data_IF_570676844833
#
_entry.id   IF_570676844833
#
_cell.length_a   1.000
_cell.length_b   1.000
_cell.length_c   1.000
_cell.angle_alpha   90.00
_cell.angle_beta   90.00
_cell.angle_gamma   90.00
#
_symmetry.space_group_name_H-M   'P 1'
#
loop_
_entity.id
_entity.type
_entity.pdbx_description
1 polymer ?
#
# COMPACT_ATOMS: atom_id res chain seq x y z
N UNK A 1 28.19 11.64 -21.85
CA UNK A 1 28.91 10.44 -22.87
C UNK A 1 27.50 10.63 -23.88
N UNK A 2 27.67 12.03 -24.89
CA UNK A 2 26.58 12.18 -25.70
C UNK A 2 26.20 10.73 -26.66
N UNK A 3 25.14 10.55 -26.74
CA UNK A 3 24.32 9.27 -27.30
C UNK A 3 24.92 9.03 -28.85
N UNK A 4 25.19 8.19 -29.57
CA UNK A 4 25.02 8.32 -30.64
C UNK A 4 24.49 8.95 -31.70
N UNK A 5 22.90 9.23 -31.02
CA UNK A 5 21.51 9.75 -31.79
C UNK A 5 21.77 11.78 -31.90
N UNK A 6 22.63 12.16 -30.64
CA UNK A 6 22.38 13.31 -31.16
C UNK A 6 23.80 13.99 -31.70
N UNK A 7 24.75 13.20 -31.92
CA UNK A 7 25.91 13.25 -32.88
C UNK A 7 24.93 13.02 -34.23
N UNK A 8 24.15 12.28 -34.82
CA UNK A 8 24.09 12.00 -36.07
C UNK A 8 22.55 13.36 -36.38
N UNK A 9 21.93 13.71 -35.38
CA UNK A 9 21.04 15.38 -35.48
C UNK A 9 21.61 16.20 -35.41
N UNK A 10 22.83 16.39 -35.16
CA UNK A 10 24.07 17.58 -34.87
C UNK A 10 24.22 17.56 -36.65
N UNK A 11 24.78 16.50 -37.01
CA UNK A 11 25.32 16.03 -38.47
C UNK A 11 24.16 16.67 -39.57
N UNK A 12 22.57 15.75 -39.22
CA UNK A 12 21.29 16.02 -40.21
C UNK A 12 21.34 18.02 -39.87
N UNK A 13 21.18 18.52 -38.51
CA UNK A 13 21.32 19.96 -38.72
C UNK A 13 22.18 20.42 -39.61
N UNK A 14 23.67 19.92 -39.33
CA UNK A 14 24.41 20.90 -40.14
C UNK A 14 24.85 20.97 -41.48
N UNK A 15 23.78 19.92 -42.05
CA UNK A 15 23.77 19.85 -43.42
C UNK A 15 22.44 20.14 -44.22
N UNK A 16 21.42 20.45 -43.32
CA UNK A 16 20.68 21.34 -44.07
C UNK A 16 21.17 22.75 -43.59
N UNK A 17 21.47 23.31 -42.44
CA UNK A 17 21.89 24.40 -42.89
C UNK A 17 22.66 24.83 -43.28
N UNK A 18 23.62 24.26 -44.42
CA UNK A 18 24.91 24.23 -45.19
C UNK A 18 24.07 24.16 -46.51
N UNK A 19 22.98 23.83 -46.67
CA UNK A 19 22.33 23.23 -47.92
C UNK A 19 20.63 24.58 -48.22
N UNK A 20 20.61 25.19 -47.20
CA UNK A 20 19.47 26.59 -47.03
C UNK A 20 18.14 25.81 -46.82
N UNK A 21 18.17 24.66 -46.38
CA UNK A 21 16.57 24.36 -46.54
C UNK A 21 16.27 24.81 -45.37
N UNK A 22 14.91 24.80 -45.23
CA UNK A 22 13.98 25.21 -43.87
C UNK A 22 14.25 23.97 -42.43
N UNK A 23 14.51 25.23 -41.46
CA UNK A 23 15.14 24.33 -40.38
C UNK A 23 13.73 23.93 -39.85
N UNK A 24 12.30 24.71 -40.34
CA UNK A 24 11.16 24.00 -39.18
C UNK A 24 10.56 22.76 -38.97
N UNK A 25 10.91 22.09 -39.90
CA UNK A 25 10.71 20.35 -39.56
C UNK A 25 11.98 19.80 -39.19
N UNK A 26 13.11 19.91 -39.39
CA UNK A 26 13.96 19.62 -37.93
C UNK A 26 14.11 19.87 -37.19
N UNK A 27 13.75 21.49 -36.14
CA UNK A 27 13.57 21.44 -35.37
C UNK A 27 11.94 20.95 -34.54
N UNK A 28 10.73 20.67 -35.63
CA UNK A 28 9.74 19.82 -35.15
C UNK A 28 10.68 18.43 -34.62
N UNK A 29 11.12 17.48 -35.18
CA UNK A 29 11.96 16.28 -35.30
C UNK A 29 12.86 16.52 -34.18
N UNK A 30 13.22 17.49 -33.57
CA UNK A 30 14.00 17.75 -32.31
C UNK A 30 13.23 17.82 -31.27
N UNK A 31 12.25 18.94 -31.31
CA UNK A 31 11.18 18.69 -30.09
C UNK A 31 10.34 17.11 -30.39
N UNK A 32 10.09 16.71 -31.54
CA UNK A 32 9.63 15.36 -30.78
C UNK A 32 10.59 14.12 -30.17
N UNK A 33 12.01 14.61 -30.86
CA UNK A 33 12.72 13.66 -30.35
C UNK A 33 13.31 14.12 -29.17
N UNK A 34 13.25 15.05 -28.00
CA UNK A 34 13.32 15.14 -26.81
C UNK A 34 12.39 15.22 -26.06
N UNK A 35 11.42 15.01 -26.24
CA UNK A 35 9.56 14.47 -26.00
C UNK A 35 9.53 13.09 -25.71
N UNK A 36 10.43 12.32 -27.04
CA UNK A 36 10.25 10.94 -26.42
C UNK A 36 11.12 10.38 -25.12
N UNK A 37 12.52 11.41 -25.83
CA UNK A 37 13.77 10.55 -25.18
C UNK A 37 13.54 11.69 -23.61
N UNK A 38 13.11 12.97 -23.91
CA UNK A 38 12.63 12.98 -21.81
C UNK A 38 11.67 12.56 -21.02
N UNK A 39 10.46 11.93 -22.00
CA UNK A 39 9.94 11.06 -21.33
C UNK A 39 10.00 9.54 -21.45
N UNK A 40 11.31 9.24 -22.19
CA UNK A 40 11.03 7.80 -22.17
C UNK A 40 12.60 7.47 -22.08
N UNK A 41 13.54 8.00 -21.68
CA UNK A 41 14.98 7.88 -21.22
C UNK A 41 14.90 7.54 -19.78
N UNK A 42 15.71 6.31 -20.08
CA UNK A 42 16.26 4.96 -18.95
C UNK A 42 16.01 5.71 -17.44
N UNK A 43 16.56 7.30 -17.19
CA UNK A 43 16.11 7.89 -16.06
C UNK A 43 15.02 8.52 -15.76
N UNK A 44 14.19 8.46 -16.41
CA UNK A 44 12.33 9.17 -16.54
C UNK A 44 12.10 7.57 -16.42
N UNK A 45 12.08 6.52 -17.11
CA UNK A 45 11.41 5.10 -16.68
C UNK A 45 11.93 4.16 -14.81
N UNK A 46 13.85 4.33 -15.37
CA UNK A 46 14.06 3.62 -14.36
C UNK A 46 14.42 4.27 -13.06
N UNK A 47 14.35 5.62 -13.13
CA UNK A 47 14.71 6.31 -11.87
C UNK A 47 13.45 7.13 -11.55
N UNK A 48 12.79 6.22 -10.36
CA UNK A 48 11.95 6.88 -9.65
C UNK A 48 10.72 7.30 -10.00
N UNK A 49 10.56 8.31 -11.24
CA UNK A 49 9.22 9.23 -11.64
C UNK A 49 8.38 8.10 -11.47
N UNK A 50 7.81 7.41 -12.11
CA UNK A 50 7.50 6.24 -12.13
C UNK A 50 7.10 4.95 -11.59
N UNK A 51 8.72 4.89 -10.42
CA UNK A 51 8.39 3.59 -9.84
C UNK A 51 8.68 4.52 -8.17
N UNK A 52 8.96 5.69 -7.84
CA UNK A 52 9.29 6.27 -6.99
C UNK A 52 7.98 6.99 -6.45
N UNK A 53 7.75 7.65 -7.75
CA UNK A 53 6.65 8.81 -7.37
C UNK A 53 5.38 7.96 -7.47
N UNK A 54 4.69 6.95 -8.62
CA UNK A 54 4.08 6.19 -8.75
C UNK A 54 3.56 4.99 -7.94
N UNK A 55 4.67 4.33 -7.31
CA UNK A 55 5.16 3.42 -6.61
C UNK A 55 5.55 3.57 -5.07
N UNK A 56 5.52 4.64 -4.73
CA UNK A 56 6.34 5.05 -3.29
C UNK A 56 5.35 3.99 -2.53
N UNK A 57 6.01 3.31 -1.88
CA UNK A 57 5.93 2.09 -0.78
C UNK A 57 6.18 2.37 0.70
N UNK A 58 5.88 4.03 1.31
CA UNK A 58 6.30 4.43 1.74
C UNK A 58 5.47 4.01 3.19
N UNK A 59 6.06 3.06 4.22
CA UNK A 59 5.21 2.84 5.34
C UNK A 59 4.66 4.07 5.83
N UNK A 60 3.65 4.00 6.12
CA UNK A 60 2.79 5.18 7.32
C UNK A 60 2.70 4.55 8.63
N UNK A 61 2.78 5.15 9.62
CA UNK A 61 2.44 4.26 10.71
C UNK A 61 1.36 5.35 11.41
N UNK A 62 0.27 4.57 11.71
CA UNK A 62 -1.17 5.05 12.38
C UNK A 62 -1.33 4.36 13.87
N UNK A 63 -2.18 4.73 14.79
CA UNK A 63 -2.79 4.25 15.99
C UNK A 63 -3.59 3.61 15.66
N UNK A 64 -3.95 1.91 15.79
CA UNK A 64 -5.17 1.04 15.89
C UNK A 64 -5.86 1.50 17.13
N UNK A 65 -6.94 1.86 17.13
CA UNK A 65 -8.23 1.63 18.22
C UNK A 65 -8.28 -0.29 18.31
N UNK A 66 -8.31 -0.81 19.31
CA UNK A 66 -9.05 -2.08 20.03
C UNK A 66 -10.56 -2.00 20.61
N UNK A 67 -11.36 -2.63 19.63
CA UNK A 67 -12.84 -2.75 20.37
C UNK A 67 -12.85 -4.20 20.66
N UNK A 68 -13.13 -4.95 21.66
CA UNK A 68 -13.21 -6.14 22.33
C UNK A 68 -14.64 -6.13 22.04
N UNK A 69 -15.47 -7.23 21.85
CA UNK A 69 -16.67 -7.73 22.03
C UNK A 69 -17.63 -8.00 23.20
N UNK A 70 -18.29 -7.69 23.10
CA UNK A 70 -19.60 -7.50 24.63
C UNK A 70 -18.81 -8.05 25.27
N UNK A 71 -19.01 -7.51 26.53
CA UNK A 71 -18.65 -8.22 27.92
C UNK A 71 -17.14 -8.41 27.98
N UNK A 72 -16.46 -8.58 26.74
CA UNK A 72 -14.77 -8.76 26.93
C UNK A 72 -13.94 -7.35 27.06
N UNK A 73 -13.52 -7.13 27.91
CA UNK A 73 -12.08 -6.23 28.27
C UNK A 73 -10.55 -6.56 27.53
N UNK A 74 -9.96 -5.09 27.23
CA UNK A 74 -8.23 -5.47 26.61
C UNK A 74 -8.27 -4.26 26.75
N UNK A 75 -7.02 -4.31 27.55
CA UNK A 75 -5.96 -3.37 27.71
C UNK A 75 -4.64 -3.43 26.96
N UNK A 76 -4.51 -2.77 26.19
CA UNK A 76 -3.37 -2.82 25.35
C UNK A 76 -2.07 -2.19 25.59
N UNK A 77 -0.86 -3.32 25.69
CA UNK A 77 0.39 -3.01 25.72
C UNK A 77 1.14 -2.22 24.83
N UNK A 78 1.19 -2.95 23.45
CA UNK A 78 1.96 -2.68 22.43
C UNK A 78 0.82 -2.16 21.13
N UNK A 79 1.11 -1.44 20.44
CA UNK A 79 0.53 -1.37 19.11
C UNK A 79 1.49 -1.01 18.10
N UNK A 80 1.72 -2.20 16.99
CA UNK A 80 2.30 -0.96 15.83
C UNK A 80 1.56 -1.56 14.95
N UNK A 81 1.23 -0.29 14.35
CA UNK A 81 0.14 -0.73 12.79
C UNK A 81 0.49 0.40 11.85
N UNK A 82 0.76 -0.18 11.00
CA UNK A 82 1.51 0.48 9.83
C UNK A 82 0.54 0.36 8.23
N UNK A 83 0.55 1.32 7.13
CA UNK A 83 0.31 0.75 5.82
C UNK A 83 1.16 1.86 5.29
N UNK A 84 0.25 1.21 3.95
CA UNK A 84 0.84 2.46 2.70
C UNK A 84 -0.31 1.95 1.70
N UNK A 85 -0.67 3.23 0.99
CA UNK A 85 -1.97 3.38 -0.14
C UNK A 85 -1.24 3.48 -1.65
N UNK A 86 -1.10 2.61 -2.45
CA UNK A 86 -1.25 2.43 -4.16
C UNK A 86 -2.55 2.48 -5.10
N UNK A 87 -2.99 3.87 -5.61
CA UNK A 87 -4.25 3.88 -5.99
C UNK A 87 -4.93 3.78 -4.59
N UNK A 88 -5.93 2.91 -5.27
CA UNK A 88 -7.55 2.45 -4.04
C UNK A 88 -6.81 1.39 -3.68
N UNK A 89 -5.63 1.02 -3.25
CA UNK A 89 -5.24 -0.32 -2.57
C UNK A 89 -4.65 0.02 -1.19
N UNK A 90 -4.73 -0.11 -0.37
CA UNK A 90 -4.18 -0.32 1.11
C UNK A 90 -3.84 -1.69 1.34
N UNK A 91 -2.20 -1.65 1.77
CA UNK A 91 -1.89 -2.53 2.33
C UNK A 91 -1.69 -2.16 3.58
N UNK A 92 -1.95 -3.11 4.46
CA UNK A 92 -1.88 -2.89 5.89
C UNK A 92 -1.16 -4.21 6.71
N UNK A 93 -0.76 -3.49 7.97
CA UNK A 93 0.12 -4.75 8.30
C UNK A 93 -0.36 -4.16 10.42
N UNK A 94 -0.95 -5.01 10.92
CA UNK A 94 -1.07 -4.92 12.34
C UNK A 94 -0.79 -5.86 13.83
N UNK A 95 -0.14 -5.14 14.38
CA UNK A 95 0.64 -5.95 15.50
C UNK A 95 0.22 -5.09 16.86
N UNK A 96 -0.89 -6.20 17.37
CA UNK A 96 -1.15 -5.75 18.71
C UNK A 96 -0.85 -6.78 20.25
N UNK A 97 -0.78 -6.06 21.50
CA UNK A 97 -0.39 -6.68 22.03
C UNK A 97 -1.20 -6.52 23.40
N UNK A 98 -1.75 -7.15 24.13
CA UNK A 98 -2.39 -6.73 25.51
C UNK A 98 -2.78 -7.84 26.30
N UNK A 99 -4.03 -7.22 27.52
CA UNK A 99 -4.40 -8.91 28.29
C UNK A 99 -5.88 -8.70 28.12
N UNK A 100 -6.62 -9.48 27.76
CA UNK A 100 -8.09 -9.85 27.78
C UNK A 100 -8.70 -10.26 29.15
N UNK A 101 -9.48 -9.65 29.75
CA UNK A 101 -10.44 -9.85 30.97
C UNK A 101 -11.62 -9.55 30.59
N UNK A 102 -12.54 -9.77 31.38
CA UNK A 102 -14.09 -10.08 31.89
C UNK A 102 -14.87 -11.18 31.28
N UNK A 103 -16.08 -11.42 30.31
CA UNK A 103 -16.56 -12.45 29.47
C UNK A 103 -15.97 -12.83 28.63
N UNK A 104 -15.49 -13.85 28.52
CA UNK A 104 -14.83 -14.07 26.94
C UNK A 104 -15.60 -14.47 25.86
N UNK A 105 -14.90 -13.79 24.56
CA UNK A 105 -15.94 -13.14 23.28
C UNK A 105 -14.77 -13.20 22.62
N UNK A 106 -15.60 -13.64 21.16
CA UNK A 106 -14.25 -14.57 20.46
C UNK A 106 -13.84 -13.78 18.92
N UNK A 107 -14.26 -12.16 19.23
CA UNK A 107 -14.13 -11.39 18.20
C UNK A 107 -13.56 -10.07 18.61
N UNK A 108 -12.13 -9.42 18.14
CA UNK A 108 -11.54 -8.36 18.49
C UNK A 108 -11.76 -7.42 16.74
N UNK A 109 -12.41 -5.99 17.57
CA UNK A 109 -11.94 -5.00 16.25
C UNK A 109 -10.74 -4.32 16.22
N UNK A 110 -9.91 -4.23 15.09
CA UNK A 110 -9.66 -3.29 15.19
C UNK A 110 -9.26 -2.06 13.86
N UNK A 111 -9.38 -0.73 14.78
CA UNK A 111 -9.41 0.29 13.07
C UNK A 111 -8.72 -0.20 12.12
N UNK A 112 -9.13 0.89 11.33
CA UNK A 112 -7.99 0.85 10.00
C UNK A 112 -7.58 2.33 9.88
N UNK A 113 -6.76 2.70 8.96
CA UNK A 113 -6.34 3.83 8.46
C UNK A 113 -7.05 4.53 7.65
N UNK A 114 -8.04 3.96 6.70
CA UNK A 114 -8.19 4.53 5.75
C UNK A 114 -9.75 3.80 5.96
N UNK A 115 -11.48 4.11 5.52
CA UNK A 115 -12.36 3.81 5.53
C UNK A 115 -12.07 2.82 4.26
N UNK A 116 -13.10 1.22 4.22
CA UNK A 116 -12.88 0.30 3.46
C UNK A 116 -13.59 0.72 2.25
N UNK A 117 -13.39 0.68 0.85
CA UNK A 117 -14.68 0.66 0.02
C UNK A 117 -15.96 0.31 0.18
N UNK A 118 -17.03 0.75 -0.32
CA UNK A 118 -18.46 0.00 -0.10
C UNK A 118 -18.70 -0.95 -1.40
N UNK A 119 -17.45 -0.94 -2.62
CA UNK A 119 -17.76 -1.74 -3.68
C UNK A 119 -17.29 -3.23 -3.66
N UNK A 120 -16.74 -3.69 -2.19
CA UNK A 120 -16.97 -5.34 -2.48
C UNK A 120 -17.96 -5.63 -1.16
N UNK A 121 -18.06 -6.89 -1.01
CA UNK A 121 -18.98 -7.30 0.47
C UNK A 121 -18.06 -7.75 1.33
N UNK A 122 -17.12 -8.28 1.56
CA UNK A 122 -15.94 -8.75 2.64
C UNK A 122 -15.21 -8.85 1.80
N UNK A 123 -13.88 -8.54 2.61
CA UNK A 123 -12.12 -8.96 1.72
C UNK A 123 -11.61 -9.37 3.04
N UNK A 124 -10.99 -11.02 2.74
CA UNK A 124 -10.25 -11.80 3.83
C UNK A 124 -8.99 -11.32 4.10
N UNK A 125 -8.26 -11.05 5.08
CA UNK A 125 -6.70 -11.13 5.60
C UNK A 125 -6.19 -12.19 6.45
N UNK A 126 -4.86 -12.39 6.26
CA UNK A 126 -4.25 -12.89 7.01
C UNK A 126 -4.52 -12.65 8.40
N UNK A 127 -4.25 -13.63 9.65
CA UNK A 127 -4.34 -13.24 10.86
C UNK A 127 -3.60 -14.28 11.65
N UNK A 128 -2.94 -13.76 12.56
CA UNK A 128 -2.17 -14.78 13.61
C UNK A 128 -2.97 -14.29 15.17
N UNK A 129 -3.81 -14.90 16.03
CA UNK A 129 -4.21 -14.94 17.21
C UNK A 129 -3.16 -16.33 18.04
N UNK A 130 -2.69 -15.22 19.13
CA UNK A 130 -1.89 -16.16 20.09
C UNK A 130 -2.10 -15.55 21.61
N UNK A 131 -3.05 -16.71 22.34
CA UNK A 131 -3.77 -16.13 23.51
C UNK A 131 -3.32 -17.18 24.17
N UNK A 132 -1.56 -17.79 24.33
CA UNK A 132 -1.13 -18.50 25.41
C UNK A 132 -1.13 -20.07 24.46
N UNK A 133 -2.14 -20.35 23.38
CA UNK A 133 -1.88 -21.41 22.45
C UNK A 133 -1.43 -20.99 21.03
N UNK A 134 -0.56 -21.35 20.33
CA UNK A 134 -0.23 -20.74 19.33
C UNK A 134 -1.32 -20.97 18.07
N UNK A 135 -2.82 -20.19 18.09
CA UNK A 135 -3.90 -20.70 17.10
C UNK A 135 -3.35 -19.54 15.61
N UNK A 136 -3.46 -19.94 14.41
CA UNK A 136 -4.40 -19.22 13.88
C UNK A 136 -5.43 -18.93 13.81
N UNK A 137 -5.63 -17.47 13.02
CA UNK A 137 -7.01 -16.54 12.84
C UNK A 137 -6.72 -16.19 11.86
N UNK A 138 -8.64 -15.67 11.71
CA UNK A 138 -8.99 -14.98 10.47
C UNK A 138 -9.52 -13.61 10.19
N UNK A 139 -8.77 -12.99 10.01
CA UNK A 139 -9.30 -11.53 9.72
C UNK A 139 -10.27 -11.25 8.74
N UNK A 140 -11.22 -10.26 8.45
CA UNK A 140 -12.01 -9.92 7.54
C UNK A 140 -12.36 -8.44 8.05
N UNK A 141 -12.53 -7.46 6.57
CA UNK A 141 -13.09 -6.05 6.66
C UNK A 141 -14.37 -6.18 5.51
N UNK A 142 -15.64 -5.68 6.37
CA UNK A 142 -16.61 -5.48 5.85
C UNK A 142 -16.81 -4.42 4.29
N UNK A 143 -17.59 -4.26 4.02
CA UNK A 143 -17.59 -2.91 2.98
C UNK A 143 -18.08 -1.60 3.79
N UNK A 144 -17.74 -0.82 3.56
CA UNK A 144 -18.05 0.39 4.33
C UNK A 144 -17.76 0.51 5.49
N UNK A 145 -17.19 -0.40 6.14
CA UNK A 145 -16.13 0.02 7.87
C UNK A 145 -14.92 0.47 7.86
N UNK A 146 -14.92 0.93 9.08
CA UNK A 146 -13.63 1.63 9.40
C UNK A 146 -13.07 0.39 10.34
N UNK A 147 -13.09 -0.46 10.67
CA UNK A 147 -12.49 -1.43 11.38
C UNK A 147 -12.29 -3.14 10.39
N UNK A 148 -11.22 -4.03 10.66
CA UNK A 148 -11.00 -5.16 10.44
C UNK A 148 -11.28 -6.20 11.80
N UNK A 149 -12.26 -6.77 11.63
CA UNK A 149 -12.46 -7.92 12.00
C UNK A 149 -11.80 -8.82 12.38
N UNK A 150 -11.09 -9.77 13.99
CA UNK A 150 -9.77 -10.56 14.18
C UNK A 150 -10.92 -11.79 15.02
N UNK A 151 -10.77 -12.80 14.73
CA UNK A 151 -10.80 -14.44 15.35
C UNK A 151 -10.58 -15.09 15.63
N UNK A 152 -10.19 -16.21 16.41
CA UNK A 152 -9.56 -17.38 16.53
C UNK A 152 -9.92 -18.33 14.83
N UNK A 153 -8.94 -19.36 14.12
CA UNK A 153 -9.68 -19.98 13.16
C UNK A 153 -10.88 -20.98 13.70
N UNK A 154 -10.85 -21.20 14.60
CA UNK A 154 -11.83 -22.00 15.23
C UNK A 154 -13.13 -21.86 15.61
N UNK A 155 -13.60 -20.06 15.63
CA UNK A 155 -14.25 -19.05 15.98
C UNK A 155 -14.43 -19.52 17.42
N UNK A 156 -13.67 -20.46 18.33
CA UNK A 156 -13.79 -20.25 19.66
C UNK A 156 -13.36 -18.77 20.42
N UNK A 157 -13.64 -18.39 22.04
CA UNK A 157 -13.60 -17.76 22.41
C UNK A 157 -12.01 -17.17 22.71
N UNK A 158 -11.66 -15.93 22.94
CA UNK A 158 -10.47 -16.11 23.57
C UNK A 158 -10.00 -16.22 24.68
N UNK A 159 -8.78 -16.55 25.23
CA UNK A 159 -8.69 -16.98 26.56
C UNK A 159 -8.48 -15.98 27.73
N UNK A 160 -8.83 -15.88 28.48
CA UNK A 160 -8.17 -14.77 29.97
C UNK A 160 -6.96 -14.82 29.63
N UNK A 161 -6.27 -13.42 29.43
CA UNK A 161 -4.74 -13.25 29.82
C UNK A 161 -4.21 -12.48 28.59
N UNK A 162 -2.86 -12.98 28.86
CA UNK A 162 -1.89 -12.19 27.36
C UNK A 162 -2.54 -12.24 25.89
N UNK A 163 -2.43 -11.50 25.53
CA UNK A 163 -2.95 -12.06 23.92
C UNK A 163 -2.21 -11.38 23.13
N UNK A 164 -1.67 -11.68 21.62
CA UNK A 164 -1.35 -10.71 20.27
C UNK A 164 -2.23 -11.18 19.08
N UNK A 165 -2.69 -10.07 18.41
CA UNK A 165 -3.30 -9.89 17.29
C UNK A 165 -2.10 -9.57 16.48
N UNK A 166 -2.15 -10.36 15.32
CA UNK A 166 -1.57 -9.65 14.24
C UNK A 166 -2.16 -9.88 12.53
N UNK A 167 -2.45 -8.85 11.91
CA UNK A 167 -3.24 -8.64 11.02
C UNK A 167 -2.29 -8.49 9.44
N UNK A 168 -2.41 -8.80 8.18
CA UNK A 168 -1.56 -8.59 7.41
C UNK A 168 -2.80 -8.93 6.09
N UNK A 169 -2.57 -7.66 5.01
CA UNK A 169 -3.54 -7.79 4.31
C UNK A 169 -3.27 -6.44 3.40
N UNK A 170 -4.35 -6.79 2.25
CA UNK A 170 -4.98 -5.41 1.45
C UNK A 170 -6.62 -5.20 1.53
N UNK A 171 -6.64 -4.27 1.21
CA UNK A 171 -8.37 -3.98 0.85
C UNK A 171 -8.11 -2.85 0.27
N UNK A 172 -9.35 -3.04 -0.34
CA UNK A 172 -9.93 -1.27 -1.26
C UNK A 172 -10.57 -0.43 -0.76
N UNK A 173 -10.45 1.28 -1.09
CA UNK A 173 -10.72 2.16 -0.59
C UNK A 173 -11.50 2.87 -1.90
N UNK A 174 -12.39 3.60 -1.96
CA UNK A 174 -13.01 4.47 -2.98
C UNK A 174 -12.05 6.06 -3.16
#
# INVERSE_FOLDING_TARGET
MLMPYDKKLEDIRNRKNADGEDTTIYDAVLSLYDLINGNLDSSNIVDNSLISNSFNINWKSYTTTTTPDTGMTYTSLTKNARYTKIGKIILLNIYVTGTIGGTAGNTMKLSLPVKSSSNFTVCSMSARVNDGVATGGTAWISSATTDVFVRKRDASNFTAGTVSFIVTGFYEVD
#
